data_IF_043295399863
#
_entry.id   IF_043295399863
#
_cell.length_a   1.000
_cell.length_b   1.000
_cell.length_c   1.000
_cell.angle_alpha   90.00
_cell.angle_beta   90.00
_cell.angle_gamma   90.00
#
_symmetry.space_group_name_H-M   'P 1'
#
loop_
_entity.id
_entity.type
_entity.pdbx_description
1 polymer ?
#
# COMPACT_ATOMS: atom_id res chain seq x y z
N UNK A 1 -17.75 -23.36 3.78
CA UNK A 1 -18.20 -22.27 2.03
C UNK A 1 -17.42 -20.35 2.18
N UNK A 2 -16.62 -20.12 2.16
CA UNK A 2 -16.11 -19.14 2.36
C UNK A 2 -15.72 -18.18 0.84
N UNK A 3 -16.21 -17.55 0.20
CA UNK A 3 -16.65 -17.13 -0.96
C UNK A 3 -15.21 -16.06 -0.72
N UNK A 4 -14.00 -16.56 -1.70
CA UNK A 4 -12.90 -15.16 -1.81
C UNK A 4 -13.63 -14.12 -2.98
N UNK A 5 -13.48 -13.18 -2.47
CA UNK A 5 -13.74 -12.45 -3.46
C UNK A 5 -12.73 -11.46 -3.72
N UNK A 6 -11.84 -12.02 -4.65
CA UNK A 6 -10.69 -11.05 -5.59
C UNK A 6 -11.39 -10.64 -6.35
N UNK A 7 -11.98 -9.93 -6.43
CA UNK A 7 -12.22 -8.28 -7.05
C UNK A 7 -11.54 -7.06 -7.36
N UNK A 8 -10.60 -7.30 -8.27
CA UNK A 8 -9.85 -5.88 -8.51
C UNK A 8 -10.59 -5.12 -8.06
N UNK A 9 -10.13 -3.95 -7.30
CA UNK A 9 -11.13 -2.97 -7.33
C UNK A 9 -11.39 -2.36 -7.87
N UNK A 10 -12.29 -2.30 -8.44
CA UNK A 10 -13.36 -1.37 -8.85
C UNK A 10 -12.00 0.13 -9.22
N UNK A 11 -12.25 0.90 -9.97
CA UNK A 11 -11.32 2.43 -10.13
C UNK A 11 -12.46 3.15 -9.21
N UNK A 12 -13.20 2.86 -8.45
CA UNK A 12 -13.94 3.74 -8.13
C UNK A 12 -13.77 4.21 -6.23
N UNK A 13 -14.37 5.64 -5.73
CA UNK A 13 -14.31 5.95 -4.65
C UNK A 13 -15.23 4.59 -3.73
N UNK A 14 -15.39 4.33 -2.89
CA UNK A 14 -15.80 3.33 -1.89
C UNK A 14 -15.91 4.19 -0.72
N UNK A 15 -17.60 4.29 -0.19
CA UNK A 15 -17.84 5.28 1.24
C UNK A 15 -18.37 4.28 1.47
N UNK A 16 -18.23 3.97 3.26
CA UNK A 16 -18.87 3.07 3.67
C UNK A 16 -19.80 3.96 5.16
N UNK A 17 -21.18 3.89 5.14
CA UNK A 17 -21.65 4.40 6.39
C UNK A 17 -21.84 4.02 7.54
N UNK A 18 -21.02 3.93 8.57
CA UNK A 18 -21.00 2.89 10.16
C UNK A 18 -22.01 3.10 10.89
N UNK A 19 -21.92 4.49 10.78
CA UNK A 19 -23.90 4.78 11.86
C UNK A 19 -24.20 6.38 11.17
N UNK A 20 -26.25 6.49 11.54
CA UNK A 20 -26.69 7.28 10.92
C UNK A 20 -27.57 7.01 9.76
N UNK A 21 -28.43 7.57 9.54
CA UNK A 21 -29.11 7.35 8.19
C UNK A 21 -28.97 8.35 7.20
N UNK A 22 -27.79 8.83 6.87
CA UNK A 22 -27.98 10.08 5.66
C UNK A 22 -29.35 9.98 4.65
N UNK A 23 -29.30 11.13 4.52
CA UNK A 23 -30.32 11.32 3.08
C UNK A 23 -29.23 10.88 1.96
N UNK A 24 -30.16 11.13 0.15
CA UNK A 24 -29.34 10.92 -0.60
C UNK A 24 -28.93 12.07 -1.09
N UNK A 25 -29.24 13.10 -1.13
CA UNK A 25 -28.76 14.53 -0.92
C UNK A 25 -27.28 14.24 -0.38
N UNK A 26 -27.26 14.17 0.73
CA UNK A 26 -26.09 14.39 1.86
C UNK A 26 -24.92 13.35 1.34
N UNK A 27 -25.85 12.46 0.64
CA UNK A 27 -24.34 11.76 0.10
C UNK A 27 -24.25 11.74 -1.45
N UNK A 28 -25.05 12.22 -2.09
CA UNK A 28 -24.96 13.04 -3.14
C UNK A 28 -23.77 14.38 -2.83
N UNK A 29 -23.72 15.37 -1.96
CA UNK A 29 -22.68 16.20 -1.66
C UNK A 29 -21.41 15.61 -1.50
N UNK A 30 -21.34 14.71 -0.37
CA UNK A 30 -20.16 13.89 0.27
C UNK A 30 -19.28 13.53 -1.48
N UNK A 31 -20.09 12.95 -2.01
CA UNK A 31 -19.39 12.17 -3.18
C UNK A 31 -18.89 13.46 -4.05
N UNK A 32 -19.29 14.13 -4.29
CA UNK A 32 -19.15 15.11 -5.39
C UNK A 32 -17.85 15.80 -4.54
N UNK A 33 -17.44 16.15 -3.39
CA UNK A 33 -17.18 17.04 -2.96
C UNK A 33 -15.52 16.02 -2.68
N UNK A 34 -15.45 14.80 -2.15
CA UNK A 34 -14.77 13.51 -2.12
C UNK A 34 -13.87 13.31 -3.92
N UNK A 35 -14.84 13.39 -4.49
CA UNK A 35 -14.49 13.09 -6.03
C UNK A 35 -13.66 14.68 -6.81
N UNK A 36 -14.02 15.32 -6.30
CA UNK A 36 -13.16 16.84 -6.60
C UNK A 36 -12.25 17.09 -6.22
N UNK A 37 -11.95 16.65 -4.67
CA UNK A 37 -10.74 16.57 -3.61
C UNK A 37 -9.73 15.63 -4.57
N UNK A 38 -9.86 14.44 -4.85
CA UNK A 38 -9.59 13.52 -5.21
C UNK A 38 -8.70 13.42 -6.44
N UNK A 39 -9.65 13.86 -7.63
CA UNK A 39 -9.36 14.67 -8.76
C UNK A 39 -7.96 15.67 -9.31
N UNK A 40 -8.12 16.81 -8.03
CA UNK A 40 -7.65 17.92 -8.19
C UNK A 40 -6.09 17.17 -7.45
N UNK A 41 -6.06 16.24 -6.19
CA UNK A 41 -5.04 15.71 -5.74
C UNK A 41 -4.07 15.00 -6.89
N UNK A 42 -5.45 14.10 -7.96
CA UNK A 42 -4.31 13.13 -8.46
C UNK A 42 -4.23 13.83 -9.92
N UNK A 43 -4.68 14.78 -10.28
CA UNK A 43 -4.07 15.80 -11.56
C UNK A 43 -2.42 16.64 -10.83
N UNK A 44 -2.38 17.01 -9.84
CA UNK A 44 -0.92 17.69 -8.76
C UNK A 44 0.01 15.91 -8.75
N UNK A 45 -0.46 14.84 -8.67
CA UNK A 45 0.51 13.85 -8.59
C UNK A 45 1.67 13.24 -9.46
N UNK A 46 3.12 13.64 -8.88
CA UNK A 46 4.18 13.30 -9.83
C UNK A 46 4.54 11.90 -9.55
N UNK A 47 4.19 10.78 -8.79
CA UNK A 47 4.02 9.29 -8.99
C UNK A 47 3.47 8.45 -10.00
N UNK A 48 3.62 7.48 -10.78
CA UNK A 48 3.34 7.04 -11.53
C UNK A 48 2.33 5.45 -10.77
N UNK A 49 1.12 5.90 -10.82
CA UNK A 49 0.33 4.96 -10.73
C UNK A 49 0.07 3.60 -10.95
N UNK A 50 1.68 3.22 -11.68
CA UNK A 50 1.25 1.62 -12.10
C UNK A 50 2.57 1.15 -10.88
N UNK A 51 2.00 0.04 -9.88
CA UNK A 51 3.14 -0.28 -9.31
C UNK A 51 4.30 -0.79 -9.59
N UNK A 52 5.21 -0.75 -9.79
CA UNK A 52 6.73 -0.85 -10.11
C UNK A 52 6.91 -1.46 -8.99
N UNK A 53 8.05 -2.60 -9.33
CA UNK A 53 8.83 -2.85 -8.44
C UNK A 53 9.87 -1.68 -8.28
N UNK A 54 10.29 -1.30 -6.88
CA UNK A 54 10.93 -0.05 -6.31
C UNK A 54 12.79 -0.49 -6.35
N UNK A 55 13.60 0.56 -6.55
CA UNK A 55 14.75 0.14 -6.67
C UNK A 55 15.19 -1.00 -5.98
N UNK A 56 14.99 -0.68 -4.23
CA UNK A 56 15.32 -1.41 -3.29
C UNK A 56 15.06 -2.63 -3.55
N UNK A 57 13.48 -3.21 -4.21
CA UNK A 57 13.36 -4.42 -3.85
C UNK A 57 13.90 -5.41 -5.09
N UNK A 58 14.46 -4.24 -6.09
CA UNK A 58 15.48 -4.86 -7.10
C UNK A 58 17.02 -4.84 -6.41
N UNK A 59 17.15 -3.76 -6.24
CA UNK A 59 18.91 -4.29 -5.10
C UNK A 59 18.90 -4.96 -4.28
N UNK A 60 17.80 -5.69 -3.62
CA UNK A 60 18.01 -6.66 -2.88
C UNK A 60 18.95 -8.03 -2.72
N UNK A 61 19.68 -8.04 -2.05
CA UNK A 61 20.88 -9.41 -2.30
C UNK A 61 20.32 -10.29 -1.51
N UNK A 62 20.23 -11.47 -1.95
CA UNK A 62 19.65 -12.59 -0.73
C UNK A 62 20.62 -12.45 0.48
N UNK A 63 19.97 -12.22 2.13
CA UNK A 63 20.44 -12.07 3.21
C UNK A 63 21.59 -13.72 2.86
N UNK A 64 22.70 -13.22 3.24
CA UNK A 64 23.65 -13.95 3.56
C UNK A 64 23.62 -14.82 4.90
N UNK A 65 24.03 -15.97 5.01
CA UNK A 65 23.54 -16.55 6.20
C UNK A 65 24.60 -15.83 7.38
N UNK A 66 23.32 -15.87 8.36
CA UNK A 66 23.58 -15.25 9.53
C UNK A 66 24.71 -15.80 10.37
N UNK A 67 25.57 -14.96 11.00
CA UNK A 67 26.51 -15.33 11.47
C UNK A 67 26.12 -16.07 12.71
N UNK A 68 26.86 -17.24 12.65
CA UNK A 68 26.25 -18.16 13.47
C UNK A 68 26.99 -17.80 15.16
N UNK A 69 26.35 -17.10 15.96
CA UNK A 69 26.64 -16.36 17.25
C UNK A 69 27.20 -17.47 18.62
N UNK A 70 26.57 -18.90 18.32
CA UNK A 70 26.64 -20.34 18.63
C UNK A 70 28.68 -20.50 18.46
N UNK A 71 29.28 -20.22 17.21
CA UNK A 71 30.75 -20.44 17.45
C UNK A 71 31.53 -19.24 17.88
N UNK A 72 31.11 -18.46 18.61
CA UNK A 72 31.69 -17.24 19.25
C UNK A 72 32.79 -16.43 18.20
N UNK A 73 33.59 -15.69 19.13
CA UNK A 73 34.29 -14.27 17.86
C UNK A 73 35.69 -15.27 17.16
N UNK A 74 35.92 -16.48 17.81
CA UNK A 74 36.95 -16.85 17.92
C UNK A 74 38.19 -16.89 16.40
N UNK A 75 38.09 -16.61 15.75
CA UNK A 75 38.92 -16.35 14.05
C UNK A 75 39.85 -16.13 14.05
N UNK A 76 39.92 -14.59 14.17
CA UNK A 76 40.66 -13.38 13.95
C UNK A 76 41.64 -13.34 14.65
N UNK A 77 43.09 -13.96 14.38
CA UNK A 77 44.31 -13.77 14.80
C UNK A 77 44.79 -13.32 13.88
N UNK A 78 45.37 -11.65 13.87
CA UNK A 78 46.10 -11.04 12.75
C UNK A 78 47.32 -11.73 12.90
N UNK A 79 48.15 -12.79 11.90
CA UNK A 79 49.29 -12.42 11.59
C UNK A 79 49.69 -13.09 9.65
#
# INVERSE_FOLDING_TARGET
MTTDQSGTPDEGIRLEVLRGRPTEAELAALIAVVSEAYAEEASSAVADDTRSRTAWSVSQRSLRTPLRRELGWSGFQGR
#
